data_IF_653918640924
#
_entry.id   IF_653918640924
#
_cell.length_a   1.000
_cell.length_b   1.000
_cell.length_c   1.000
_cell.angle_alpha   90.00
_cell.angle_beta   90.00
_cell.angle_gamma   90.00
#
_symmetry.space_group_name_H-M   'P 1'
#
loop_
_entity.id
_entity.type
_entity.pdbx_description
1 polymer ?
#
# COMPACT_ATOMS: atom_id res chain seq x y z
N UNK A 1 -35.95 38.69 24.47
CA UNK A 1 -36.10 38.71 23.22
C UNK A 1 -34.54 38.22 22.34
N UNK A 2 -33.74 39.87 23.15
CA UNK A 2 -32.25 39.82 22.71
C UNK A 2 -31.09 38.64 23.02
N UNK A 3 -31.62 37.91 24.55
CA UNK A 3 -31.05 36.90 25.24
C UNK A 3 -31.14 35.40 24.28
N UNK A 4 -32.29 34.82 23.80
CA UNK A 4 -33.07 34.27 23.23
C UNK A 4 -32.22 34.13 21.64
N UNK A 5 -31.86 35.08 20.95
CA UNK A 5 -31.32 35.18 20.12
C UNK A 5 -29.57 35.14 20.23
N UNK A 6 -28.71 35.41 21.26
CA UNK A 6 -27.65 35.05 21.70
C UNK A 6 -27.51 33.72 21.95
N UNK A 7 -28.36 33.00 22.62
CA UNK A 7 -28.49 31.41 22.75
C UNK A 7 -28.39 30.53 21.26
N UNK A 8 -29.39 31.31 20.38
CA UNK A 8 -29.70 30.55 19.48
C UNK A 8 -28.47 30.39 18.47
N UNK A 9 -27.86 31.73 18.26
CA UNK A 9 -26.30 32.04 17.92
C UNK A 9 -25.51 30.89 18.56
N UNK A 10 -25.00 31.03 19.81
CA UNK A 10 -24.37 30.26 20.25
C UNK A 10 -24.59 28.40 19.95
N UNK A 11 -25.69 28.16 20.23
CA UNK A 11 -25.97 27.06 19.79
C UNK A 11 -25.43 26.76 18.58
N UNK A 12 -26.04 27.34 17.22
CA UNK A 12 -25.69 27.25 15.48
C UNK A 12 -24.07 27.19 15.77
N UNK A 13 -23.39 27.70 16.10
CA UNK A 13 -21.98 28.05 16.31
C UNK A 13 -20.96 26.51 17.04
N UNK A 14 -21.90 26.31 18.03
CA UNK A 14 -21.17 24.81 18.63
C UNK A 14 -21.59 23.67 17.40
N UNK A 15 -22.97 23.58 17.29
CA UNK A 15 -23.00 22.97 15.73
C UNK A 15 -22.18 22.57 14.92
N UNK A 16 -22.02 24.06 14.27
CA UNK A 16 -21.28 24.02 13.15
C UNK A 16 -19.57 23.62 13.72
N UNK A 17 -19.01 24.13 14.58
CA UNK A 17 -18.08 23.12 15.80
C UNK A 17 -17.88 22.19 15.23
N UNK A 18 -18.86 21.43 16.24
CA UNK A 18 -19.37 19.74 15.82
C UNK A 18 -19.19 19.60 14.81
N UNK A 19 -19.95 19.34 14.18
CA UNK A 19 -19.73 19.26 12.38
C UNK A 19 -18.53 19.36 12.01
N UNK A 20 -17.73 20.68 11.87
CA UNK A 20 -16.25 20.36 11.58
C UNK A 20 -15.27 19.50 12.21
N UNK A 21 -15.42 18.90 13.18
CA UNK A 21 -14.82 18.28 14.31
C UNK A 21 -14.88 17.25 14.29
N UNK A 22 -16.14 16.13 13.34
CA UNK A 22 -16.40 15.06 13.46
C UNK A 22 -16.36 14.81 11.82
N UNK A 23 -16.26 15.83 11.10
CA UNK A 23 -15.59 15.71 9.30
C UNK A 23 -13.95 15.71 9.62
N UNK A 24 -13.32 16.18 10.28
CA UNK A 24 -12.04 16.02 10.52
C UNK A 24 -11.79 14.88 11.04
N UNK A 25 -12.32 14.46 11.73
CA UNK A 25 -12.04 12.55 11.89
C UNK A 25 -12.20 11.67 11.49
N UNK A 26 -13.02 11.97 10.74
CA UNK A 26 -13.99 11.10 9.30
C UNK A 26 -12.70 11.14 8.88
N UNK A 27 -12.05 11.87 7.66
CA UNK A 27 -11.29 12.49 6.93
C UNK A 27 -9.83 11.69 7.76
N UNK A 28 -9.53 11.82 8.51
CA UNK A 28 -7.87 11.23 9.62
C UNK A 28 -8.20 9.88 9.08
N UNK A 29 -9.70 9.37 10.01
CA UNK A 29 -9.93 7.91 9.49
C UNK A 29 -10.00 7.53 8.64
N UNK A 30 -10.23 7.79 7.24
CA UNK A 30 -10.63 7.33 6.53
C UNK A 30 -9.23 7.43 5.25
N UNK A 31 -8.13 8.56 5.58
CA UNK A 31 -6.72 8.64 5.27
C UNK A 31 -6.14 7.31 6.11
N UNK A 32 -6.27 6.89 7.08
CA UNK A 32 -5.49 5.58 7.61
C UNK A 32 -5.96 4.27 7.02
N UNK A 33 -7.53 4.46 6.70
CA UNK A 33 -7.88 3.15 6.10
C UNK A 33 -7.18 2.76 4.78
N UNK A 34 -6.77 4.10 3.80
CA UNK A 34 -6.29 4.00 2.49
C UNK A 34 -5.31 3.49 2.75
N UNK A 35 -4.24 4.04 3.84
CA UNK A 35 -2.96 4.02 3.56
C UNK A 35 -2.62 2.62 4.08
N UNK A 36 -3.45 2.17 4.88
CA UNK A 36 -3.57 0.03 5.34
C UNK A 36 -3.89 -0.34 4.31
N UNK A 37 -4.83 0.52 3.11
CA UNK A 37 -5.07 -1.02 2.19
C UNK A 37 -4.02 -0.77 1.20
N UNK A 38 -3.35 0.17 1.08
CA UNK A 38 -1.97 0.35 0.18
C UNK A 38 -0.69 -0.46 0.88
N UNK A 39 -0.17 -0.43 2.25
CA UNK A 39 0.38 -1.80 2.54
C UNK A 39 0.11 -2.91 2.61
N UNK A 40 -1.29 -3.38 2.56
CA UNK A 40 -1.30 -4.36 2.20
C UNK A 40 -1.65 -4.90 0.25
N UNK A 41 -1.52 -3.76 -0.06
CA UNK A 41 -1.81 -3.96 -1.52
C UNK A 41 -0.34 -4.58 -1.81
N UNK A 42 0.61 -4.10 -1.12
CA UNK A 42 2.04 -3.67 -1.33
C UNK A 42 2.58 -4.81 -1.18
N UNK A 43 2.24 -5.33 0.25
CA UNK A 43 2.45 -6.84 1.00
C UNK A 43 2.32 -7.85 0.27
N UNK A 44 1.17 -8.02 -0.42
CA UNK A 44 0.52 -9.25 -1.04
C UNK A 44 1.14 -8.87 -2.32
N UNK A 45 1.78 -7.83 -3.41
CA UNK A 45 2.34 -7.35 -4.42
C UNK A 45 4.15 -8.27 -4.02
N UNK A 46 4.33 -8.01 -2.94
CA UNK A 46 5.80 -8.17 -2.67
C UNK A 46 5.62 -9.51 -2.38
N UNK A 47 4.77 -10.40 -1.67
CA UNK A 47 4.72 -11.77 -1.50
C UNK A 47 4.31 -12.70 -2.77
N UNK A 48 3.46 -12.35 -3.63
CA UNK A 48 3.57 -13.08 -5.12
C UNK A 48 5.10 -12.90 -6.00
N UNK A 49 5.60 -11.64 -5.76
CA UNK A 49 7.08 -11.42 -5.97
C UNK A 49 8.24 -12.87 -6.02
N UNK A 50 7.99 -12.50 -4.14
CA UNK A 50 8.66 -13.75 -3.58
C UNK A 50 8.54 -15.36 -3.91
N UNK A 51 7.58 -15.58 -3.99
CA UNK A 51 6.84 -16.69 -4.50
C UNK A 51 6.99 -16.95 -5.82
N UNK A 52 7.13 -16.42 -6.70
CA UNK A 52 7.15 -16.41 -8.13
C UNK A 52 8.93 -16.56 -8.59
N UNK A 53 9.60 -15.72 -7.81
CA UNK A 53 11.03 -16.01 -7.26
C UNK A 53 11.57 -17.36 -6.67
N UNK A 54 11.00 -17.65 -5.61
CA UNK A 54 11.34 -18.88 -4.92
C UNK A 54 10.94 -20.19 -5.88
N UNK A 55 9.88 -20.07 -6.70
CA UNK A 55 9.19 -21.15 -7.20
C UNK A 55 10.20 -20.88 -8.82
N UNK A 56 10.42 -20.31 -9.02
CA UNK A 56 11.11 -20.38 -10.29
C UNK A 56 12.71 -20.94 -9.88
N UNK A 57 13.14 -20.69 -8.97
CA UNK A 57 14.44 -21.12 -8.74
C UNK A 57 15.10 -22.67 -7.76
N UNK A 58 13.52 -22.96 -7.10
CA UNK A 58 13.39 -24.13 -6.57
C UNK A 58 13.12 -25.13 -8.28
N UNK A 59 12.19 -24.90 -8.94
CA UNK A 59 12.19 -25.34 -10.13
C UNK A 59 13.15 -25.79 -11.13
N UNK A 60 14.32 -24.90 -11.02
CA UNK A 60 15.58 -25.04 -11.73
C UNK A 60 16.85 -25.76 -10.95
N UNK A 61 16.44 -25.83 -10.13
CA UNK A 61 17.25 -26.39 -8.80
C UNK A 61 16.94 -27.72 -8.82
N UNK A 62 15.50 -28.00 -9.33
CA UNK A 62 15.12 -29.37 -9.17
C UNK A 62 15.78 -30.00 -10.78
N UNK A 63 15.67 -29.51 -11.37
CA UNK A 63 15.77 -29.59 -12.63
C UNK A 63 17.40 -29.73 -13.48
N UNK A 64 18.12 -29.51 -12.42
CA UNK A 64 19.95 -29.70 -11.97
C UNK A 64 20.26 -28.34 -13.15
N UNK A 65 19.57 -27.14 -13.22
CA UNK A 65 20.16 -26.41 -13.81
C UNK A 65 21.09 -25.22 -13.17
N UNK A 66 21.95 -24.62 -13.86
CA UNK A 66 23.45 -23.89 -12.98
C UNK A 66 22.50 -22.63 -12.61
N UNK A 67 23.83 -22.12 -11.74
CA UNK A 67 23.15 -20.74 -11.17
C UNK A 67 22.84 -19.40 -12.43
N UNK A 68 23.84 -19.80 -13.28
CA UNK A 68 23.75 -18.96 -14.71
C UNK A 68 21.90 -19.19 -15.53
N UNK A 69 21.59 -19.84 -15.68
CA UNK A 69 20.24 -20.39 -15.73
C UNK A 69 19.48 -19.83 -15.11
N UNK A 70 19.21 -19.75 -13.57
CA UNK A 70 19.01 -19.50 -12.85
C UNK A 70 18.84 -17.63 -12.83
N UNK A 71 20.22 -16.97 -13.19
CA UNK A 71 20.25 -15.99 -13.13
C UNK A 71 19.32 -15.07 -14.77
N UNK A 72 19.46 -15.78 -14.92
CA UNK A 72 18.81 -15.15 -16.75
C UNK A 72 17.39 -15.47 -16.83
N UNK A 73 17.06 -16.55 -16.50
CA UNK A 73 15.54 -17.08 -16.87
C UNK A 73 14.57 -16.89 -15.30
N UNK A 74 15.27 -17.06 -14.35
CA UNK A 74 14.27 -16.51 -12.71
C UNK A 74 14.74 -15.20 -12.72
N UNK A 75 15.57 -14.83 -12.01
CA UNK A 75 16.53 -13.23 -11.62
C UNK A 75 15.63 -12.37 -12.61
N UNK A 76 16.47 -12.36 -14.01
CA UNK A 76 16.22 -11.49 -14.72
C UNK A 76 14.45 -11.29 -15.28
N UNK A 77 13.84 -12.40 -15.49
CA UNK A 77 12.74 -12.43 -15.83
C UNK A 77 11.83 -11.84 -14.90
N UNK A 78 11.83 -12.43 -13.53
CA UNK A 78 10.49 -12.01 -12.61
C UNK A 78 10.96 -10.23 -12.00
N UNK A 79 12.26 -10.06 -12.24
CA UNK A 79 12.95 -8.55 -11.62
C UNK A 79 12.38 -7.38 -12.84
N UNK A 80 11.70 -8.19 -14.13
CA UNK A 80 11.57 -7.55 -15.45
C UNK A 80 9.68 -7.67 -15.38
N UNK A 81 9.38 -8.24 -14.22
CA UNK A 81 7.89 -8.82 -14.52
C UNK A 81 7.09 -6.92 -14.25
N UNK A 82 5.56 -7.34 -14.12
CA UNK A 82 4.67 -6.08 -14.12
C UNK A 82 4.98 -5.84 -12.57
N UNK A 83 4.67 -7.02 -12.08
CA UNK A 83 4.65 -6.78 -10.40
C UNK A 83 6.27 -5.74 -9.70
N UNK A 84 7.11 -6.37 -10.50
CA UNK A 84 8.84 -5.55 -9.94
C UNK A 84 8.75 -4.18 -10.41
N UNK A 85 7.93 -4.38 -11.60
CA UNK A 85 8.35 -3.07 -12.10
C UNK A 85 7.22 -2.00 -11.26
N UNK A 86 6.25 -2.23 -10.87
CA UNK A 86 5.36 -1.60 -10.05
C UNK A 86 5.62 -1.24 -9.34
N UNK A 87 6.73 -1.92 -8.12
CA UNK A 87 7.64 -2.03 -7.11
C UNK A 87 8.16 -0.91 -6.94
N UNK A 88 9.13 -0.89 -7.92
CA UNK A 88 9.99 -0.37 -8.45
C UNK A 88 9.66 1.20 -8.19
N UNK A 89 8.42 1.37 -9.45
CA UNK A 89 7.76 2.60 -9.55
C UNK A 89 7.59 3.51 -8.28
N UNK A 90 7.04 2.91 -7.38
CA UNK A 90 6.35 3.25 -6.01
C UNK A 90 7.63 2.94 -5.19
N UNK A 91 9.06 3.25 -5.36
CA UNK A 91 9.87 3.39 -4.15
C UNK A 91 10.52 1.83 -3.77
N UNK A 92 9.51 1.02 -3.94
CA UNK A 92 10.08 -0.04 -3.05
C UNK A 92 11.08 -1.20 -3.90
N UNK A 93 11.89 -0.65 -4.77
CA UNK A 93 12.75 -1.41 -5.65
C UNK A 93 13.99 -1.75 -5.06
N UNK A 94 14.44 -1.78 -3.24
CA UNK A 94 15.17 -1.65 -2.86
C UNK A 94 14.89 -3.64 -1.91
N UNK A 95 13.14 -3.47 -2.40
CA UNK A 95 13.03 -5.04 -1.76
C UNK A 95 13.07 -6.08 -2.71
N UNK A 96 13.54 -5.34 -3.94
CA UNK A 96 13.69 -6.21 -4.93
C UNK A 96 15.38 -7.14 -5.13
N UNK A 97 15.20 -8.39 -4.88
CA UNK A 97 16.58 -9.19 -5.49
C UNK A 97 17.91 -9.18 -6.13
N UNK A 98 18.50 -8.45 -6.94
CA UNK A 98 19.34 -9.25 -7.99
C UNK A 98 19.65 -10.29 -7.94
#
# INVERSE_FOLDING_TARGET
>A
MKAIYALLGFLLICGLAWIGYTNSKLMEIEKKKLSIEEEKHIDNLYSIYQENMSTCKKNAIDQGKDESYVKENCVAVINNSVIANWLKDRGYGNLIKD
#
